data_IF_629090721290
#
_entry.id   IF_629090721290
#
_cell.length_a   1.000
_cell.length_b   1.000
_cell.length_c   1.000
_cell.angle_alpha   90.00
_cell.angle_beta   90.00
_cell.angle_gamma   90.00
#
_symmetry.space_group_name_H-M   'P 1'
#
loop_
_entity.id
_entity.type
_entity.pdbx_description
1 polymer ?
#
# COMPACT_ATOMS: atom_id res chain seq x y z
N UNK A 1 -17.81 -10.60 -9.36
CA UNK A 1 -17.43 -11.01 -10.34
C UNK A 1 -16.49 -11.80 -11.02
N UNK A 2 -16.60 -13.48 -11.35
CA UNK A 2 -15.30 -14.33 -11.44
C UNK A 2 -14.71 -14.03 -12.43
N UNK A 3 -14.42 -13.18 -12.90
CA UNK A 3 -14.26 -12.76 -14.13
C UNK A 3 -12.77 -13.75 -14.66
N UNK A 4 -12.66 -14.32 -15.38
CA UNK A 4 -11.66 -15.48 -15.61
C UNK A 4 -10.33 -14.52 -16.19
N UNK A 5 -9.25 -14.36 -15.78
CA UNK A 5 -8.45 -14.07 -16.62
C UNK A 5 -7.91 -14.30 -17.66
N UNK A 6 -7.62 -13.54 -18.37
CA UNK A 6 -7.25 -13.44 -20.10
C UNK A 6 -5.99 -13.18 -20.20
N UNK A 7 -5.47 -14.22 -21.45
CA UNK A 7 -3.83 -14.69 -21.40
C UNK A 7 -4.13 -14.06 -23.14
N UNK A 8 -2.95 -13.73 -23.26
CA UNK A 8 -2.03 -13.05 -24.56
C UNK A 8 -1.49 -13.68 -25.34
N UNK A 9 -1.32 -14.98 -25.75
CA UNK A 9 0.03 -15.38 -25.95
C UNK A 9 0.48 -14.86 -27.53
N UNK A 10 1.63 -14.63 -27.44
CA UNK A 10 2.24 -14.12 -28.66
C UNK A 10 3.80 -14.81 -29.09
N UNK A 11 3.82 -15.88 -30.16
CA UNK A 11 4.85 -16.40 -30.41
C UNK A 11 4.56 -17.21 -31.90
N UNK A 12 6.05 -16.47 -32.56
CA UNK A 12 5.57 -16.79 -34.56
C UNK A 12 5.36 -18.55 -35.16
N UNK A 13 5.77 -19.66 -34.01
CA UNK A 13 5.64 -21.01 -34.02
C UNK A 13 4.02 -21.00 -33.48
N UNK A 14 3.43 -21.68 -34.81
CA UNK A 14 2.00 -22.08 -34.42
C UNK A 14 1.75 -23.14 -33.51
N UNK A 15 3.10 -24.22 -33.99
CA UNK A 15 3.06 -25.33 -33.07
C UNK A 15 3.14 -25.17 -31.42
N UNK A 16 3.81 -24.31 -31.21
CA UNK A 16 3.85 -23.49 -29.75
C UNK A 16 2.48 -22.50 -29.43
N UNK A 17 2.26 -22.07 -30.15
CA UNK A 17 0.78 -21.57 -29.82
C UNK A 17 -0.46 -22.53 -29.72
N UNK A 18 -0.41 -23.22 -30.42
CA UNK A 18 -1.34 -23.76 -30.17
C UNK A 18 -1.36 -24.85 -28.93
N UNK A 19 0.11 -25.29 -28.44
CA UNK A 19 0.02 -26.02 -27.47
C UNK A 19 -0.07 -25.17 -26.08
N UNK A 20 0.18 -23.82 -26.20
CA UNK A 20 -0.02 -23.14 -25.36
C UNK A 20 -1.76 -22.88 -24.52
N UNK A 21 -2.33 -22.66 -26.11
CA UNK A 21 -3.68 -22.38 -25.72
C UNK A 21 -4.18 -23.75 -25.58
N UNK A 22 -3.99 -24.59 -25.78
CA UNK A 22 -4.68 -26.05 -24.98
C UNK A 22 -4.68 -26.30 -23.69
N UNK A 23 -3.13 -26.16 -23.27
CA UNK A 23 -2.90 -26.23 -22.01
C UNK A 23 -3.50 -24.85 -21.65
N UNK A 24 -3.54 -23.72 -21.57
CA UNK A 24 -4.14 -23.02 -20.95
C UNK A 24 -5.76 -22.61 -20.65
N UNK A 25 -6.27 -23.19 -21.64
CA UNK A 25 -7.65 -23.43 -21.69
C UNK A 25 -7.91 -24.30 -20.74
N UNK A 26 -7.77 -26.03 -20.52
CA UNK A 26 -7.73 -26.53 -20.13
C UNK A 26 -7.42 -25.91 -18.33
N UNK A 27 -6.78 -24.64 -17.68
CA UNK A 27 -6.58 -24.96 -16.64
C UNK A 27 -7.80 -23.85 -16.50
N UNK A 28 -8.85 -23.30 -17.66
CA UNK A 28 -10.12 -22.65 -16.99
C UNK A 28 -9.74 -20.59 -17.54
N UNK A 29 -8.58 -20.19 -18.57
CA UNK A 29 -7.97 -19.31 -18.77
C UNK A 29 -9.15 -18.61 -19.87
N UNK A 30 -9.25 -17.58 -19.75
CA UNK A 30 -9.68 -17.08 -21.46
C UNK A 30 -8.37 -16.83 -22.11
N UNK A 31 -8.48 -17.57 -23.49
CA UNK A 31 -7.18 -17.51 -23.90
C UNK A 31 -7.14 -17.14 -26.08
N UNK A 32 -6.15 -16.43 -25.95
CA UNK A 32 -6.40 -15.68 -27.50
C UNK A 32 -5.03 -15.62 -27.92
N UNK A 33 -4.62 -16.25 -29.17
CA UNK A 33 -2.96 -16.27 -29.82
C UNK A 33 -2.96 -15.24 -30.68
N UNK A 34 -1.74 -14.65 -31.01
CA UNK A 34 -1.27 -14.07 -31.85
C UNK A 34 -0.07 -14.08 -32.57
N UNK A 35 -0.31 -14.03 -33.79
CA UNK A 35 1.19 -14.66 -35.08
C UNK A 35 2.29 -13.73 -35.00
N UNK A 36 1.36 -12.88 -34.44
CA UNK A 36 2.66 -11.51 -34.82
C UNK A 36 2.88 -10.43 -33.97
N UNK A 37 3.48 -9.12 -33.90
CA UNK A 37 3.19 -8.47 -33.13
C UNK A 37 2.20 -7.16 -32.87
N UNK A 38 1.90 -7.10 -34.60
CA UNK A 38 0.76 -6.29 -34.73
C UNK A 38 -0.70 -6.61 -34.58
N UNK A 39 -0.93 -7.87 -35.15
CA UNK A 39 -1.77 -8.77 -34.70
C UNK A 39 -2.13 -8.75 -32.84
N UNK A 40 -1.01 -8.90 -32.05
CA UNK A 40 -1.41 -8.83 -30.65
C UNK A 40 -1.54 -7.69 -30.25
N UNK A 41 -1.35 -6.25 -30.80
CA UNK A 41 -1.76 -4.85 -30.51
C UNK A 41 -3.03 -4.82 -31.15
N UNK A 42 -3.50 -5.09 -31.89
CA UNK A 42 -4.75 -5.24 -32.54
C UNK A 42 -5.61 -5.23 -31.57
N UNK A 43 -5.72 -7.34 -31.10
CA UNK A 43 -6.24 -7.41 -30.27
C UNK A 43 -6.31 -6.84 -28.50
N UNK A 44 -5.16 -6.36 -28.32
CA UNK A 44 -4.91 -5.33 -27.24
C UNK A 44 -5.68 -4.17 -26.97
N UNK A 45 -5.64 -3.66 -28.21
CA UNK A 45 -6.75 -2.03 -28.64
C UNK A 45 -8.33 -2.71 -28.21
N UNK A 46 -8.85 -3.99 -28.58
CA UNK A 46 -10.09 -4.26 -28.63
C UNK A 46 -10.85 -5.14 -26.94
N UNK A 47 -9.66 -5.61 -26.40
CA UNK A 47 -9.58 -6.32 -25.21
C UNK A 47 -8.49 -6.06 -24.35
N UNK A 48 -9.02 -6.20 -22.84
CA UNK A 48 -8.36 -6.25 -22.25
C UNK A 48 -7.67 -7.56 -21.62
N UNK A 49 -6.18 -7.57 -21.64
CA UNK A 49 -5.40 -9.15 -21.06
C UNK A 49 -4.93 -8.70 -20.02
N UNK A 50 -5.39 -9.91 -18.75
CA UNK A 50 -4.47 -9.71 -17.50
C UNK A 50 -2.99 -9.93 -17.93
N UNK A 51 -2.44 -10.89 -18.46
CA UNK A 51 -1.23 -11.54 -18.63
C UNK A 51 -0.60 -11.64 -20.30
N UNK A 52 0.15 -11.23 -20.47
CA UNK A 52 0.40 -11.67 -22.10
C UNK A 52 2.62 -12.55 -22.06
N UNK A 53 1.93 -13.57 -22.58
CA UNK A 53 3.15 -14.58 -23.14
C UNK A 53 4.23 -13.72 -24.62
N UNK A 54 5.10 -13.27 -24.66
CA UNK A 54 5.71 -12.84 -25.64
C UNK A 54 6.96 -13.07 -25.92
N UNK A 55 7.07 -13.80 -27.25
CA UNK A 55 8.27 -14.19 -27.76
C UNK A 55 9.37 -13.19 -28.15
N UNK A 56 10.37 -12.82 -27.64
CA UNK A 56 11.44 -12.21 -28.44
C UNK A 56 11.31 -11.79 -30.12
N UNK A 57 11.69 -12.49 -30.69
CA UNK A 57 11.55 -12.67 -31.70
C UNK A 57 10.57 -12.77 -32.16
N UNK A 58 9.67 -12.38 -32.96
CA UNK A 58 8.65 -11.99 -33.64
C UNK A 58 8.90 -11.53 -35.42
N UNK A 59 8.25 -11.78 -36.43
CA UNK A 59 8.60 -11.54 -37.87
C UNK A 59 8.78 -10.09 -38.12
N UNK A 60 7.69 -9.36 -37.05
CA UNK A 60 7.35 -8.11 -37.38
C UNK A 60 8.12 -6.92 -36.49
N UNK A 61 8.06 -7.41 -34.78
CA UNK A 61 8.45 -6.04 -33.85
C UNK A 61 9.28 -7.15 -32.83
N UNK A 62 10.27 -6.60 -32.31
CA UNK A 62 10.77 -7.58 -31.31
C UNK A 62 10.14 -7.43 -29.82
N UNK A 63 10.12 -8.46 -29.35
CA UNK A 63 9.67 -8.80 -28.27
C UNK A 63 8.87 -7.55 -26.89
N UNK A 64 10.57 -7.42 -26.55
CA UNK A 64 10.50 -6.46 -25.58
C UNK A 64 10.27 -5.13 -26.29
N UNK A 65 9.86 -4.44 -27.56
CA UNK A 65 9.24 -2.87 -28.39
C UNK A 65 7.90 -3.67 -28.03
N UNK A 66 7.22 -4.09 -28.63
CA UNK A 66 5.91 -4.81 -28.31
C UNK A 66 5.42 -4.58 -27.09
N UNK A 67 6.49 -5.20 -25.95
CA UNK A 67 6.10 -5.21 -24.54
C UNK A 67 5.93 -3.51 -23.93
N UNK A 68 6.71 -2.69 -24.27
CA UNK A 68 6.18 -1.55 -24.04
C UNK A 68 5.04 -0.56 -24.65
N UNK A 69 4.80 -1.31 -26.17
CA UNK A 69 3.90 -0.54 -26.56
C UNK A 69 1.93 -0.93 -25.61
N UNK A 70 2.09 -2.86 -25.13
CA UNK A 70 0.87 -2.49 -24.53
C UNK A 70 1.20 -2.89 -23.31
N UNK A 71 2.38 -2.13 -22.76
CA UNK A 71 1.94 -1.08 -20.92
C UNK A 71 1.28 -0.05 -21.08
N UNK A 72 1.75 0.52 -22.13
CA UNK A 72 1.98 2.06 -22.58
C UNK A 72 0.12 2.10 -22.32
N UNK A 73 -0.22 0.95 -23.44
CA UNK A 73 -2.32 0.81 -23.74
C UNK A 73 -2.51 0.45 -22.40
N UNK A 74 -1.63 -0.58 -21.36
CA UNK A 74 -2.21 -1.02 -20.70
C UNK A 74 -1.80 -0.96 -19.06
N UNK A 75 -1.49 -0.17 -18.52
CA UNK A 75 -0.51 0.06 -17.59
C UNK A 75 -0.08 -1.43 -16.59
N UNK A 76 -1.53 -1.70 -16.57
CA UNK A 76 -2.01 -3.08 -15.27
C UNK A 76 -1.39 -4.52 -16.04
N UNK A 77 -1.49 -4.74 -17.53
CA UNK A 77 -0.79 -5.63 -18.31
C UNK A 77 0.50 -6.33 -17.66
N UNK A 78 0.16 -7.56 -17.17
CA UNK A 78 1.85 -8.17 -16.64
C UNK A 78 1.76 -8.91 -17.84
N UNK A 79 3.04 -8.85 -17.85
CA UNK A 79 3.97 -9.63 -19.12
C UNK A 79 5.40 -10.16 -19.01
N UNK A 80 5.11 -11.92 -19.68
CA UNK A 80 6.19 -12.90 -19.04
C UNK A 80 6.77 -13.19 -20.54
N UNK A 81 8.26 -12.78 -20.72
CA UNK A 81 9.17 -13.44 -21.83
C UNK A 81 9.43 -14.68 -21.66
N UNK A 82 8.78 -15.24 -23.20
CA UNK A 82 9.43 -16.65 -23.16
C UNK A 82 10.06 -16.76 -24.66
N UNK A 83 11.39 -17.02 -24.63
CA UNK A 83 12.36 -17.26 -26.04
C UNK A 83 13.69 -18.40 -26.27
N UNK A 84 13.52 -18.80 -26.58
CA UNK A 84 14.94 -19.66 -27.54
C UNK A 84 15.92 -18.80 -27.79
N UNK A 85 16.00 -18.05 -28.36
CA UNK A 85 17.01 -16.78 -28.08
C UNK A 85 17.41 -15.55 -26.83
N UNK A 86 17.36 -16.59 -26.20
CA UNK A 86 17.99 -15.62 -24.48
C UNK A 86 19.40 -14.88 -25.18
N UNK A 87 19.23 -13.56 -24.93
CA UNK A 87 20.77 -12.82 -24.70
C UNK A 87 20.58 -12.15 -23.33
N UNK A 88 21.81 -11.96 -22.66
CA UNK A 88 21.80 -10.81 -21.51
C UNK A 88 21.15 -9.65 -21.54
N UNK A 89 21.67 -8.99 -22.91
CA UNK A 89 21.23 -7.58 -23.21
C UNK A 89 19.81 -8.01 -22.95
N UNK A 90 19.13 -8.54 -23.65
CA UNK A 90 17.80 -8.85 -23.83
C UNK A 90 16.82 -9.00 -22.49
N UNK A 91 17.44 -10.04 -22.24
CA UNK A 91 17.44 -10.37 -20.75
C UNK A 91 16.75 -8.86 -19.69
N UNK A 92 18.33 -8.00 -19.87
CA UNK A 92 17.99 -7.21 -18.50
C UNK A 92 17.60 -5.94 -19.24
N UNK A 93 16.82 -5.69 -20.93
CA UNK A 93 16.18 -4.69 -21.38
C UNK A 93 14.96 -4.84 -21.09
N UNK A 94 14.12 -6.49 -20.72
CA UNK A 94 12.74 -6.71 -20.76
C UNK A 94 12.33 -6.10 -19.06
N UNK A 95 13.88 -6.71 -18.22
CA UNK A 95 13.62 -6.77 -16.87
C UNK A 95 13.27 -4.96 -16.13
N UNK A 96 14.52 -4.18 -16.76
CA UNK A 96 14.05 -2.35 -16.75
C UNK A 96 13.10 -1.79 -17.35
N UNK A 97 12.37 -2.35 -18.25
CA UNK A 97 10.70 -2.12 -19.23
C UNK A 97 9.52 -3.44 -18.04
N UNK A 98 10.20 -3.50 -17.40
CA UNK A 98 9.11 -4.17 -16.09
C UNK A 98 8.25 -5.45 -16.74
N UNK A 99 8.92 -6.44 -17.57
CA UNK A 99 8.62 -7.75 -17.35
C UNK A 99 8.56 -8.38 -15.80
N UNK A 100 7.37 -9.18 -15.78
CA UNK A 100 7.36 -9.80 -14.35
C UNK A 100 8.31 -11.39 -14.77
N UNK A 101 8.75 -11.64 -15.63
CA UNK A 101 9.00 -12.77 -15.50
C UNK A 101 10.05 -13.19 -17.03
N UNK A 102 10.82 -13.78 -16.63
CA UNK A 102 11.53 -14.65 -18.44
C UNK A 102 11.67 -15.45 -18.01
N UNK A 103 11.56 -16.36 -19.57
CA UNK A 103 11.08 -17.93 -19.30
C UNK A 103 12.35 -18.40 -20.65
N UNK A 104 13.14 -19.08 -20.40
CA UNK A 104 13.58 -19.57 -22.16
C UNK A 104 12.90 -21.23 -22.37
N UNK A 105 13.18 -21.20 -23.55
CA UNK A 105 12.58 -22.33 -24.59
C UNK A 105 14.13 -23.73 -24.26
N UNK A 106 13.67 -24.63 -24.35
CA UNK A 106 12.72 -25.51 -24.24
C UNK A 106 11.75 -24.88 -22.98
N UNK A 107 10.41 -25.21 -22.86
CA UNK A 107 9.08 -24.60 -22.32
C UNK A 107 9.15 -25.77 -21.33
N UNK A 108 9.29 -25.37 -20.05
CA UNK A 108 9.03 -26.44 -18.85
C UNK A 108 7.27 -26.28 -18.32
N UNK A 109 6.74 -26.53 -18.77
CA UNK A 109 5.03 -26.35 -18.35
C UNK A 109 4.78 -26.18 -17.36
N UNK A 110 5.35 -27.10 -16.38
CA UNK A 110 5.05 -26.90 -14.89
C UNK A 110 5.26 -25.65 -14.39
N UNK A 111 6.98 -25.45 -14.25
CA UNK A 111 7.44 -24.01 -14.30
C UNK A 111 6.24 -22.89 -15.06
N UNK A 112 6.14 -23.05 -16.46
CA UNK A 112 5.35 -21.61 -16.70
C UNK A 112 3.72 -21.80 -15.97
N UNK A 113 3.42 -22.60 -15.44
CA UNK A 113 2.07 -22.65 -15.08
C UNK A 113 2.04 -21.98 -13.85
N UNK A 114 3.07 -22.63 -12.51
CA UNK A 114 3.19 -22.11 -11.53
C UNK A 114 3.45 -20.62 -11.42
N UNK A 115 4.81 -20.05 -12.69
CA UNK A 115 4.95 -18.24 -12.90
C UNK A 115 3.81 -17.58 -12.78
N UNK A 116 2.64 -18.24 -14.14
CA UNK A 116 1.82 -17.59 -14.80
C UNK A 116 0.82 -17.44 -13.09
N UNK A 117 0.50 -18.54 -12.69
CA UNK A 117 -0.30 -18.19 -11.28
C UNK A 117 0.02 -17.62 -10.55
N UNK A 118 1.47 -17.72 -9.97
CA UNK A 118 1.99 -16.41 -8.99
C UNK A 118 1.55 -14.95 -9.50
N UNK A 119 1.59 -14.65 -10.93
CA UNK A 119 2.08 -13.71 -11.42
C UNK A 119 0.90 -13.06 -11.14
N UNK A 120 -0.44 -13.61 -11.91
CA UNK A 120 -1.74 -13.45 -11.59
C UNK A 120 -2.31 -13.02 -10.71
N UNK A 121 -2.04 -13.60 -9.22
CA UNK A 121 -1.96 -13.69 -7.86
C UNK A 121 -1.85 -12.67 -7.57
N UNK A 122 -0.34 -12.07 -7.72
CA UNK A 122 -0.21 -10.56 -7.27
C UNK A 122 -0.50 -9.54 -7.98
N UNK A 123 -0.96 -9.70 -9.02
CA UNK A 123 -1.74 -8.65 -10.24
C UNK A 123 -3.04 -8.72 -8.95
N UNK A 124 -3.59 -9.63 -8.91
CA UNK A 124 -4.85 -9.09 -8.38
C UNK A 124 -4.99 -8.78 -6.65
N UNK A 125 -3.82 -9.47 -6.05
CA UNK A 125 -3.06 -8.66 -4.51
C UNK A 125 -3.11 -7.12 -4.90
N UNK A 126 -2.69 -6.90 -5.62
CA UNK A 126 -2.13 -5.25 -6.05
C UNK A 126 -3.42 -4.45 -6.45
N UNK A 127 -4.24 -5.32 -6.88
CA UNK A 127 -5.25 -4.92 -6.99
C UNK A 127 -6.72 -4.24 -5.67
N UNK A 128 -6.89 -5.84 -5.45
CA UNK A 128 -7.35 -5.71 -3.91
C UNK A 128 -7.00 -4.77 -3.16
N UNK A 129 -5.29 -4.95 -2.87
CA UNK A 129 -4.79 -3.49 -2.39
C UNK A 129 -5.43 -1.75 -2.53
N UNK A 130 -4.93 -1.75 -3.67
CA UNK A 130 -5.20 -0.41 -4.09
C UNK A 130 -6.99 0.13 -3.55
N UNK A 131 -7.95 -0.78 -4.19
CA UNK A 131 -9.32 -0.69 -3.61
C UNK A 131 -9.85 -0.44 -2.51
N UNK A 132 -8.88 -1.40 -1.55
CA UNK A 132 -8.79 -1.13 -0.02
C UNK A 132 -8.58 0.18 0.58
N UNK A 133 -7.08 0.60 -0.02
CA UNK A 133 -6.82 1.86 0.24
C UNK A 133 -7.70 2.82 0.09
N UNK A 134 -8.46 2.84 -1.13
CA UNK A 134 -9.15 3.81 -1.54
C UNK A 134 -10.39 3.75 -1.33
N UNK A 135 -11.44 2.77 -0.48
CA UNK A 135 -12.41 2.58 0.38
C UNK A 135 -11.93 3.29 1.48
N UNK A 136 -10.66 3.05 2.30
CA UNK A 136 -10.57 3.44 3.14
C UNK A 136 -10.04 4.93 3.41
N UNK A 137 -9.83 5.69 2.43
CA UNK A 137 -9.30 7.10 1.87
C UNK A 137 -10.63 7.90 1.83
N UNK A 138 -11.68 7.44 1.27
CA UNK A 138 -12.98 7.64 1.26
C UNK A 138 -13.70 7.66 2.18
N UNK A 139 -13.54 6.83 3.30
CA UNK A 139 -14.12 6.86 4.55
C UNK A 139 -13.62 7.97 5.03
N UNK A 140 -12.47 8.07 5.77
CA UNK A 140 -11.36 9.18 5.95
C UNK A 140 -11.96 10.46 5.78
N UNK A 141 -11.94 10.94 4.21
CA UNK A 141 -12.55 12.00 4.35
C UNK A 141 -13.97 12.33 3.92
N UNK A 142 -14.78 11.37 3.75
CA UNK A 142 -16.25 11.20 4.59
C UNK A 142 -16.40 11.60 6.37
N UNK A 143 -15.56 11.25 6.82
CA UNK A 143 -15.52 11.42 8.30
C UNK A 143 -14.66 12.98 8.75
N UNK A 144 -14.03 13.40 8.17
CA UNK A 144 -13.25 14.71 8.36
C UNK A 144 -14.05 15.48 8.26
N UNK A 145 -14.77 15.39 6.38
CA UNK A 145 -15.88 16.59 6.41
C UNK A 145 -16.85 16.82 7.28
N UNK A 146 -16.99 15.87 8.17
CA UNK A 146 -18.32 15.73 9.45
C UNK A 146 -17.74 16.70 10.31
N UNK A 147 -16.57 16.29 10.79
CA UNK A 147 -16.09 17.32 11.28
C UNK A 147 -15.58 18.68 11.36
N UNK A 148 -15.58 19.00 10.40
CA UNK A 148 -15.54 20.58 10.09
C UNK A 148 -16.98 21.55 10.30
N UNK A 149 -18.04 20.50 9.66
CA UNK A 149 -19.30 20.89 9.95
C UNK A 149 -20.09 21.37 11.24
N UNK A 150 -19.05 20.58 12.82
CA UNK A 150 -19.18 20.96 13.95
C UNK A 150 -19.38 22.21 14.60
N UNK A 151 -19.51 23.36 14.91
CA UNK A 151 -19.43 24.73 15.09
C UNK A 151 -18.67 24.54 16.42
N UNK A 152 -17.75 24.96 15.98
CA UNK A 152 -16.74 24.79 17.50
C UNK A 152 -17.03 26.04 18.27
N UNK A 153 -17.88 25.32 19.56
CA UNK A 153 -18.42 26.47 20.43
C UNK A 153 -16.78 26.79 21.11
N UNK A 154 -16.38 27.59 20.36
CA UNK A 154 -15.47 28.91 21.47
C UNK A 154 -16.60 29.56 21.74
N UNK A 155 -17.19 29.98 22.85
CA UNK A 155 -18.02 30.85 23.47
C UNK A 155 -17.82 30.96 24.86
N UNK A 156 -17.02 30.28 25.39
CA UNK A 156 -16.54 30.39 26.83
C UNK A 156 -15.37 30.46 27.54
N UNK A 157 -14.27 31.12 26.84
CA UNK A 157 -13.43 31.85 27.83
C UNK A 157 -13.99 33.16 28.47
N UNK A 158 -14.49 32.43 30.13
CA UNK A 158 -14.52 33.09 30.84
C UNK A 158 -13.74 34.52 30.80
N UNK A 159 -14.22 34.93 30.94
CA UNK A 159 -13.70 36.63 31.21
C UNK A 159 -12.07 36.59 32.45
N UNK A 160 -10.89 36.15 32.07
CA UNK A 160 -9.87 36.38 33.07
C UNK A 160 -9.18 37.45 33.04
N UNK A 161 -10.35 38.67 33.45
CA UNK A 161 -9.73 39.73 34.05
C UNK A 161 -8.42 39.64 34.22
N UNK A 162 -7.38 40.57 34.16
CA UNK A 162 -6.13 40.55 34.06
C UNK A 162 -5.97 41.85 35.01
N UNK A 163 -6.06 41.18 36.46
CA UNK A 163 -5.67 42.61 37.49
C UNK A 163 -4.39 42.82 37.46
N UNK A 164 -3.92 43.56 36.58
CA UNK A 164 -2.66 44.37 36.88
C UNK A 164 -2.51 44.89 38.04
N UNK A 165 -1.20 44.31 38.60
CA UNK A 165 -0.80 44.70 39.68
C UNK A 165 0.48 45.60 39.54
N UNK A 166 -0.46 47.18 39.80
CA UNK A 166 0.41 48.43 39.82
C UNK A 166 -0.40 49.36 40.78
N UNK A 167 0.55 49.65 42.14
CA UNK A 167 0.51 51.07 42.78
C UNK A 167 -0.06 51.41 43.84
N UNK A 168 0.29 50.53 45.16
CA UNK A 168 -0.03 51.62 46.41
C UNK A 168 -1.57 52.24 46.84
N UNK A 169 -1.45 51.95 47.97
CA UNK A 169 -1.53 52.69 49.34
C UNK A 169 -2.87 52.33 50.22
N UNK A 170 -2.70 52.29 50.99
CA UNK A 170 -3.35 52.22 52.54
C UNK A 170 -4.73 51.12 52.93
N UNK A 171 -4.11 50.53 54.26
CA UNK A 171 -4.45 50.30 55.19
C UNK A 171 -5.91 49.25 55.27
N UNK A 172 -5.17 47.88 55.22
CA UNK A 172 -5.26 46.94 56.36
C UNK A 172 -4.97 46.64 57.27
N UNK A 173 -5.83 47.19 58.39
CA UNK A 173 -5.42 48.04 60.04
C UNK A 173 -5.46 46.64 60.90
N UNK A 174 -4.74 46.15 61.57
CA UNK A 174 -4.85 44.85 62.59
C UNK A 174 -6.53 45.09 63.12
N UNK A 175 -7.07 43.73 63.13
CA UNK A 175 -7.01 43.18 64.87
C UNK A 175 -6.40 41.79 65.08
N UNK A 176 -5.85 41.78 66.62
CA UNK A 176 -5.53 40.50 67.45
C UNK A 176 -6.30 40.83 67.84
N UNK A 177 -7.21 39.86 68.53
CA UNK A 177 -7.65 39.04 69.13
C UNK A 177 -8.63 38.00 68.91
N UNK A 178 -7.19 36.90 69.35
CA UNK A 178 -7.50 35.82 70.51
C UNK A 178 -6.78 34.47 70.04
N UNK A 179 -5.55 34.30 70.52
CA UNK A 179 -4.33 33.44 70.99
C UNK A 179 -5.40 32.19 71.78
N UNK A 180 -5.07 30.98 71.35
CA UNK A 180 -5.09 30.06 72.40
C UNK A 180 -5.53 28.84 71.87
N UNK A 181 -4.69 27.23 71.98
CA UNK A 181 -3.38 27.31 72.13
C UNK A 181 -3.32 25.51 71.57
N UNK A 182 -1.81 25.50 71.19
CA UNK A 182 -1.65 23.99 71.01
C UNK A 182 -1.23 23.29 72.09
N UNK A 183 -1.16 22.55 71.80
CA UNK A 183 0.09 21.44 72.12
C UNK A 183 0.50 19.69 71.58
N UNK A 184 0.87 19.97 71.42
CA UNK A 184 1.81 18.56 71.00
C UNK A 184 1.09 17.43 70.65
N UNK A 185 1.97 16.51 69.94
CA UNK A 185 3.29 15.46 69.15
C UNK A 185 2.41 14.47 68.63
N UNK A 186 3.56 14.07 67.90
CA UNK A 186 3.87 12.91 67.56
C UNK A 186 3.25 11.82 66.75
N UNK A 187 3.84 11.60 65.42
CA UNK A 187 4.42 9.82 65.42
C UNK A 187 3.09 9.30 64.32
N UNK A 188 3.60 8.62 63.31
CA UNK A 188 3.43 7.12 62.64
C UNK A 188 2.16 6.89 62.03
N UNK A 189 2.26 6.82 60.81
CA UNK A 189 2.30 5.58 60.05
C UNK A 189 1.43 4.41 60.50
N UNK A 190 0.73 4.12 59.59
CA UNK A 190 -0.26 3.03 59.11
C UNK A 190 -1.16 2.41 58.91
N UNK A 191 -2.10 1.84 58.11
CA UNK A 191 -1.78 1.09 57.20
C UNK A 191 -2.78 0.13 56.68
N UNK A 192 -2.89 0.46 55.11
CA UNK A 192 -3.86 -0.29 53.89
C UNK A 192 -5.60 -0.18 54.24
N UNK A 193 -6.11 -1.47 53.15
CA UNK A 193 -6.13 -1.03 51.67
C UNK A 193 -7.41 -0.81 50.93
N UNK A 194 -7.37 -0.63 49.73
CA UNK A 194 -8.89 -0.44 48.89
C UNK A 194 -8.56 -0.27 47.88
N UNK A 195 -9.38 -0.94 46.46
CA UNK A 195 -9.01 -1.39 45.03
C UNK A 195 -9.11 -0.40 43.67
N UNK A 196 -7.84 -0.85 42.91
CA UNK A 196 -7.87 -0.40 41.16
C UNK A 196 -9.45 -0.20 41.21
N UNK A 197 -9.71 0.21 39.34
CA UNK A 197 -8.97 0.08 38.34
C UNK A 197 -8.16 1.37 37.67
N UNK A 198 -7.22 1.46 37.22
CA UNK A 198 -6.69 0.55 35.74
C UNK A 198 -6.71 1.90 34.42
N UNK A 199 -5.93 2.29 34.18
CA UNK A 199 -5.64 3.04 32.44
C UNK A 199 -4.49 3.67 32.55
N UNK A 200 -3.52 3.20 32.35
CA UNK A 200 -2.37 3.58 31.21
C UNK A 200 -1.78 5.56 30.98
N UNK A 201 -0.99 5.29 31.53
CA UNK A 201 0.11 5.90 31.02
C UNK A 201 1.25 5.49 31.25
N UNK A 202 2.18 4.60 30.32
CA UNK A 202 3.91 4.27 31.33
C UNK A 202 4.64 4.94 29.63
N UNK A 203 5.26 5.96 30.29
CA UNK A 203 6.68 6.45 29.60
C UNK A 203 8.05 5.77 29.19
N UNK A 204 8.09 5.30 27.83
CA UNK A 204 8.60 4.42 27.55
C UNK A 204 10.12 5.93 27.23
N UNK A 205 11.04 5.36 28.07
CA UNK A 205 12.09 5.65 27.55
C UNK A 205 13.08 5.87 26.58
N UNK A 206 13.65 7.40 26.21
CA UNK A 206 14.31 8.20 25.61
C UNK A 206 15.83 8.31 26.23
N UNK A 207 16.64 7.20 25.61
CA UNK A 207 18.46 7.31 25.93
C UNK A 207 18.32 8.72 25.62
N UNK A 208 19.38 9.25 26.22
CA UNK A 208 19.85 10.54 25.66
C UNK A 208 21.40 9.48 25.71
N UNK A 209 21.81 10.35 24.75
CA UNK A 209 23.40 9.69 24.24
C UNK A 209 24.08 11.41 24.50
N UNK A 210 25.36 11.08 25.07
CA UNK A 210 26.28 12.03 25.43
C UNK A 210 27.09 11.22 24.67
N UNK A 211 28.18 12.31 23.81
CA UNK A 211 29.78 11.82 23.43
C UNK A 211 29.67 13.06 22.20
N UNK A 212 30.48 14.41 23.21
CA UNK A 212 32.05 14.23 23.52
C UNK A 212 32.63 14.70 22.48
N UNK A 213 33.56 16.38 22.19
CA UNK A 213 34.36 16.66 21.67
C UNK A 213 34.46 16.26 20.76
#
# INVERSE_FOLDING_TARGET
MNEKPRILIVDDDESTRRTLMLIFSKQGYGVESAATGQEALAKARERFFNLALLDIKLPDIEGVELLALLKEMHPDLVAIMVTAYASLETAVQALNKGVSAYITKPLNMDKVLATVRQVLEKQRLVWEKRRAEDALQESRRSMEAVVETVPNARSTTASRTTCKPSLLSSACRLNKRQMRALPNSSKNCRSGPIPWPSSTSICIKRKAWCGFQ
#
